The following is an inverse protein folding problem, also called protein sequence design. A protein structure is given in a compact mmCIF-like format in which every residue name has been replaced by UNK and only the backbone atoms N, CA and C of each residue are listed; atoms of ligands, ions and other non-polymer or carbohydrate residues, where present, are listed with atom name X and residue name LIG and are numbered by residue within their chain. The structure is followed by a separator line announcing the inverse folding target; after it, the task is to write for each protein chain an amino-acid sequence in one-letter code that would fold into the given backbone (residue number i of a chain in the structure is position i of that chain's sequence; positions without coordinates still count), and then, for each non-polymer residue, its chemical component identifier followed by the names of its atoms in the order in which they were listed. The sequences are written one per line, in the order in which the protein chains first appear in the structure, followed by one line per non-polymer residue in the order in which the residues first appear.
data_IF_264312126520
#
_entry.id   IF_264312126520
#
_cell.length_a   1.000
_cell.length_b   1.000
_cell.length_c   1.000
_cell.angle_alpha   90.00
_cell.angle_beta   90.00
_cell.angle_gamma   90.00
#
_symmetry.space_group_name_H-M   'P 1'
#
loop_
_entity.id
_entity.type
_entity.pdbx_description
1 polymer ?
#
# COMPACT_ATOMS: atom_id res chain seq x y z
N UNK A 1 -15.31 3.52 17.23
CA UNK A 1 -15.49 2.13 16.78
C UNK A 1 -14.99 2.44 15.26
N UNK A 2 -14.93 3.72 14.01
CA UNK A 2 -14.48 3.77 12.28
C UNK A 2 -13.35 3.79 12.80
N UNK A 3 -12.69 4.34 13.98
CA UNK A 3 -10.85 4.68 13.60
C UNK A 3 -10.39 3.21 13.75
N UNK A 4 -11.08 2.59 14.53
CA UNK A 4 -10.21 0.96 14.22
C UNK A 4 -10.52 -0.03 13.40
N UNK A 5 -11.77 0.45 12.57
CA UNK A 5 -11.88 -0.15 11.52
C UNK A 5 -11.21 0.09 10.75
N UNK A 6 -10.69 1.01 10.37
CA UNK A 6 -9.87 1.33 9.32
C UNK A 6 -8.28 1.58 9.85
N UNK A 7 -7.83 1.09 10.99
CA UNK A 7 -6.92 1.23 11.10
C UNK A 7 -6.87 -0.60 11.39
N UNK A 8 -7.66 -1.42 11.81
CA UNK A 8 -7.78 -3.22 10.88
C UNK A 8 -7.49 -3.08 9.50
N UNK A 9 -7.95 -2.25 8.38
CA UNK A 9 -7.76 -2.11 7.25
C UNK A 9 -6.58 -1.96 6.68
N UNK A 10 -5.98 -0.78 7.16
CA UNK A 10 -4.19 -0.40 7.32
C UNK A 10 -3.57 -1.45 7.76
N UNK A 11 -3.38 -2.08 8.50
CA UNK A 11 -2.75 -3.56 9.17
C UNK A 11 -2.88 -4.49 8.32
N UNK A 12 -4.12 -4.89 8.11
CA UNK A 12 -4.53 -5.99 6.88
C UNK A 12 -3.57 -5.60 5.67
N UNK A 13 -3.80 -4.37 5.08
CA UNK A 13 -2.80 -3.79 3.85
C UNK A 13 -0.86 -4.48 3.85
N UNK A 14 -1.06 -3.97 5.09
CA UNK A 14 0.55 -4.23 5.67
C UNK A 14 0.92 -5.96 5.55
N UNK A 15 -0.07 -6.62 6.07
CA UNK A 15 -0.08 -7.82 5.82
C UNK A 15 -0.30 -8.70 4.38
N UNK A 16 -1.05 -8.14 3.58
CA UNK A 16 -1.15 -8.81 2.45
C UNK A 16 -0.25 -8.22 1.93
N UNK A 17 0.29 -6.87 2.07
CA UNK A 17 1.68 -6.38 0.68
C UNK A 17 2.80 -7.38 1.41
N UNK A 18 3.14 -8.32 2.82
CA UNK A 18 4.32 -8.86 2.80
C UNK A 18 3.83 -10.30 2.17
N UNK A 19 2.54 -11.03 2.43
CA UNK A 19 1.93 -11.72 1.92
C UNK A 19 1.86 -12.06 0.31
N UNK A 20 1.66 -11.45 -0.49
CA UNK A 20 1.29 -10.83 -1.73
C UNK A 20 2.77 -10.91 -2.39
N UNK A 21 3.53 -9.81 -1.84
CA UNK A 21 5.20 -9.78 -2.56
C UNK A 21 5.56 -11.28 -2.16
N UNK A 22 5.26 -12.20 -1.26
CA UNK A 22 6.22 -13.53 -1.28
C UNK A 22 5.82 -14.46 -1.91
N UNK A 23 4.37 -14.28 -2.26
CA UNK A 23 3.84 -15.26 -3.19
C UNK A 23 4.32 -15.33 -4.41
N UNK A 24 4.00 -13.83 -5.20
CA UNK A 24 4.58 -13.95 -6.68
C UNK A 24 6.10 -13.69 -6.73
N UNK A 25 6.58 -13.18 -5.40
CA UNK A 25 8.36 -13.02 -5.93
C UNK A 25 8.27 -14.60 -5.55
N UNK A 26 8.47 -15.30 -4.56
CA UNK A 26 9.36 -16.63 -4.44
C UNK A 26 8.31 -17.88 -5.04
N UNK A 27 7.02 -17.70 -5.16
CA UNK A 27 6.23 -18.88 -5.41
C UNK A 27 5.89 -18.88 -7.00
N UNK A 28 5.60 -18.06 -7.85
CA UNK A 28 5.12 -17.90 -9.14
C UNK A 28 6.72 -17.22 -9.62
N UNK A 29 7.52 -16.78 -9.34
CA UNK A 29 8.83 -16.20 -9.58
C UNK A 29 8.40 -14.83 -10.65
N UNK A 30 7.52 -14.27 -10.41
CA UNK A 30 7.28 -13.03 -11.31
C UNK A 30 7.68 -11.98 -10.15
N UNK A 31 8.75 -11.09 -10.83
CA UNK A 31 9.70 -9.87 -9.81
C UNK A 31 9.78 -8.83 -11.30
N UNK A 32 10.49 -7.75 -10.66
CA UNK A 32 10.56 -6.69 -11.18
C UNK A 32 9.79 -5.55 -10.96
N UNK A 33 9.69 -4.58 -11.81
CA UNK A 33 9.10 -3.25 -11.70
C UNK A 33 7.43 -3.33 -11.72
N UNK A 34 7.17 -3.97 -12.93
CA UNK A 34 6.05 -4.54 -13.28
C UNK A 34 5.21 -5.24 -12.45
N UNK A 35 5.87 -6.59 -11.10
CA UNK A 35 5.40 -7.02 -10.58
C UNK A 35 5.21 -6.23 -9.56
N UNK A 36 5.68 -5.65 -9.10
CA UNK A 36 5.80 -4.22 -8.16
C UNK A 36 4.27 -3.43 -8.49
N UNK A 37 4.51 -2.69 -9.24
CA UNK A 37 3.13 -2.32 -10.09
C UNK A 37 1.93 -2.53 -9.93
N UNK A 38 1.59 -3.82 -10.46
CA UNK A 38 0.68 -4.61 -10.33
C UNK A 38 0.21 -5.08 -8.54
N UNK A 39 1.21 -5.62 -7.88
CA UNK A 39 1.31 -6.30 -6.24
C UNK A 39 0.18 -4.52 -5.78
N UNK A 40 1.38 -4.12 -6.06
CA UNK A 40 0.55 -2.38 -5.11
C UNK A 40 -0.58 -1.88 -5.84
N UNK A 41 -1.04 -2.08 -7.20
CA UNK A 41 -2.23 -1.55 -7.30
C UNK A 41 -3.52 -2.26 -6.53
N UNK A 42 -3.31 -3.77 -6.97
CA UNK A 42 -4.00 -5.15 -6.12
C UNK A 42 -3.99 -4.27 -4.99
N UNK A 43 -3.11 -4.41 -3.88
CA UNK A 43 -3.13 -3.87 -2.69
C UNK A 43 -4.22 -2.54 -2.44
N UNK A 44 -4.15 -1.33 -3.19
CA UNK A 44 -4.47 0.09 -3.24
C UNK A 44 -6.05 -0.26 -3.88
N UNK A 45 -6.18 -1.16 -4.38
CA UNK A 45 -8.10 -1.47 -5.12
C UNK A 45 -8.31 -2.02 -3.64
N UNK A 46 -8.22 -3.02 -3.16
CA UNK A 46 -8.45 -3.76 -1.81
C UNK A 46 -8.62 -2.50 -0.55
N UNK A 47 -7.28 -1.99 -0.25
CA UNK A 47 -7.15 -1.07 1.10
C UNK A 47 -9.01 -0.06 0.97
N UNK A 48 -9.15 0.77 -1.03
CA UNK A 48 -9.83 1.45 -1.09
C UNK A 48 -11.32 1.09 -0.73
N UNK A 49 -11.36 -0.40 -1.63
CA UNK A 49 -12.64 -1.01 -1.45
C UNK A 49 -13.13 -1.56 -0.10
N UNK A 50 -11.97 -2.26 0.96
CA UNK A 50 -12.52 -2.51 2.23
C UNK A 50 -12.65 -1.20 3.27
N UNK A 51 -12.24 0.50 2.92
CA UNK A 51 -12.70 1.73 3.77
C UNK A 51 -13.65 1.88 3.39
N UNK A 52 -14.08 1.96 2.17
CA UNK A 52 -15.66 1.64 1.37
C UNK A 52 -16.58 1.24 2.06
N UNK A 53 -16.14 -0.40 2.47
CA UNK A 53 -17.19 -1.16 3.10
C UNK A 53 -17.32 -0.79 4.43
N UNK A 54 -16.18 -0.97 4.92
CA UNK A 54 -16.00 -0.74 6.73
C UNK A 54 -16.88 0.40 7.10
N UNK A 55 -16.63 1.85 5.70
CA UNK A 55 -17.06 3.21 6.50
C UNK A 55 -18.54 3.19 5.94
N UNK A 56 -19.10 2.66 4.76
CA UNK A 56 -20.86 2.94 3.82
C UNK A 56 -20.73 4.14 3.62
N UNK A 57 -19.72 4.94 3.36
CA UNK A 57 -19.96 6.08 3.40
C UNK A 57 -18.30 7.01 2.94
N UNK A 58 -18.50 8.01 2.29
CA UNK A 58 -16.78 8.45 2.06
C UNK A 58 -16.10 8.55 2.84
N UNK A 59 -14.72 8.65 2.91
CA UNK A 59 -14.16 8.72 4.27
C UNK A 59 -14.21 10.15 4.46
N UNK A 60 -13.66 10.74 5.53
CA UNK A 60 -13.39 12.07 6.06
C UNK A 60 -11.65 12.09 5.75
N UNK A 61 -11.22 13.56 5.21
CA UNK A 61 -9.80 13.27 5.07
C UNK A 61 -8.83 12.70 6.39
N UNK A 62 -9.17 13.16 7.42
CA UNK A 62 -8.60 12.78 8.49
C UNK A 62 -8.48 11.16 8.22
N UNK A 63 -9.65 10.24 8.33
CA UNK A 63 -9.97 9.21 7.84
C UNK A 63 -8.73 8.49 6.92
N UNK A 64 -8.94 8.91 5.71
CA UNK A 64 -8.13 8.84 4.49
C UNK A 64 -6.49 8.72 5.00
N UNK A 65 -6.47 10.10 5.49
CA UNK A 65 -4.78 10.34 6.26
C UNK A 65 -4.50 9.43 7.17
N UNK A 66 -4.91 9.10 7.81
CA UNK A 66 -4.70 7.85 8.92
C UNK A 66 -4.17 6.27 8.18
N UNK A 67 -5.24 6.00 7.37
CA UNK A 67 -5.38 4.80 6.74
C UNK A 67 -4.00 5.03 5.81
N UNK A 68 -3.57 6.23 5.19
CA UNK A 68 -2.55 6.16 4.19
C UNK A 68 -1.25 6.54 5.24
N UNK A 69 -1.50 7.27 6.03
CA UNK A 69 0.30 7.09 7.13
C UNK A 69 0.10 6.11 8.12
N UNK A 70 -0.96 5.03 8.18
CA UNK A 70 -0.06 3.65 8.93
C UNK A 70 0.39 3.02 7.66
N UNK A 71 -0.32 2.94 6.48
CA UNK A 71 -0.23 1.90 5.56
C UNK A 71 1.54 2.57 4.64
N UNK A 72 1.19 3.47 4.88
CA UNK A 72 2.59 4.00 3.28
C UNK A 72 3.73 4.39 4.25
N UNK A 73 3.17 5.15 5.63
CA UNK A 73 4.71 5.57 6.41
C UNK A 73 4.50 4.34 7.44
N UNK A 74 4.35 3.31 7.75
CA UNK A 74 5.13 2.15 7.99
C UNK A 74 5.69 1.75 6.82
N UNK A 75 5.64 1.72 5.78
CA UNK A 75 6.18 0.75 4.54
C UNK A 75 7.55 2.15 4.52
N UNK A 76 6.99 3.17 4.10
CA UNK A 76 8.21 4.22 3.91
C UNK A 76 9.05 4.01 4.85
N UNK A 77 8.82 3.92 6.27
CA UNK A 77 9.90 3.63 7.57
C UNK A 77 10.63 2.01 6.96
N UNK A 78 9.97 1.19 7.10
CA UNK A 78 10.30 -0.19 6.74
C UNK A 78 12.01 0.03 5.69
N UNK A 79 11.24 0.77 4.24
CA UNK A 79 12.23 0.43 3.18
C UNK A 79 13.38 1.69 3.56
N UNK A 80 13.18 2.88 4.53
CA UNK A 80 14.03 3.81 4.93
C UNK A 80 15.00 3.04 5.81
N UNK A 81 14.61 2.93 6.76
CA UNK A 81 15.45 1.69 7.20
C UNK A 81 16.19 0.19 6.65
N UNK A 82 15.44 0.07 6.08
CA UNK A 82 16.17 -1.38 5.04
C UNK A 82 17.34 -0.72 4.17
N UNK A 83 17.04 0.21 3.14
CA UNK A 83 17.42 0.99 2.87
C UNK A 83 19.33 1.69 3.42
N UNK A 84 19.08 2.20 4.22
CA UNK A 84 19.82 2.80 5.08
C UNK A 84 20.94 2.03 5.90
N UNK A 85 20.03 0.73 6.37
CA UNK A 85 21.28 -0.32 6.55
C UNK A 85 21.89 -0.93 5.41
N UNK A 86 21.37 -1.56 4.41
CA UNK A 86 22.20 -1.66 3.44
C UNK A 86 23.51 -0.72 2.53
N UNK A 87 22.81 0.98 2.96
CA UNK A 87 23.95 1.12 2.36
C UNK A 87 25.21 1.46 3.25
N UNK A 88 24.93 1.59 4.14
CA UNK A 88 25.55 1.84 6.02
C UNK A 88 27.07 0.45 5.48
N UNK A 89 26.13 -0.79 5.57
CA UNK A 89 27.26 -1.76 4.93
C UNK A 89 27.89 -1.74 3.79
N UNK A 90 27.96 -1.01 3.03
CA UNK A 90 28.47 -0.82 2.08
C UNK A 90 28.03 -2.24 0.62
N UNK A 91 26.74 -2.67 1.09
CA UNK A 91 26.31 -3.31 -0.15
C UNK A 91 25.10 -2.59 -0.93
N UNK A 92 25.21 -1.67 -0.63
CA UNK A 92 24.33 -0.62 -1.85
C UNK A 92 25.00 0.58 -2.67
N UNK A 93 25.59 1.09 -3.71
CA UNK A 93 25.67 2.11 -3.99
C UNK A 93 24.50 2.87 -4.45
N UNK A 94 24.57 4.33 -4.83
CA UNK A 94 23.77 5.04 -4.89
C UNK A 94 22.81 5.17 -5.45
N UNK A 95 22.98 4.28 -7.12
CA UNK A 95 22.57 3.73 -7.96
C UNK A 95 21.07 2.76 -7.67
N UNK A 96 21.54 1.42 -6.83
CA UNK A 96 20.91 0.92 -6.72
C UNK A 96 19.72 0.88 -5.00
N UNK A 97 20.56 1.87 -4.11
CA UNK A 97 19.52 2.48 -3.62
C UNK A 97 18.16 3.54 -4.17
N UNK A 98 18.48 4.37 -5.28
CA UNK A 98 17.65 4.85 -6.11
C UNK A 98 16.70 3.87 -6.70
N UNK A 99 16.74 2.86 -7.13
CA UNK A 99 16.17 1.72 -7.57
C UNK A 99 15.38 0.82 -6.73
N UNK A 100 16.26 0.82 -5.03
CA UNK A 100 15.34 0.29 -4.34
C UNK A 100 13.57 0.68 -3.98
N UNK A 101 14.39 2.28 -4.00
CA UNK A 101 12.96 3.24 -3.70
C UNK A 101 12.02 3.10 -5.03
N UNK A 102 12.41 3.19 -5.92
CA UNK A 102 11.84 3.42 -7.41
C UNK A 102 10.80 2.10 -7.43
N UNK A 103 11.34 0.87 -6.91
CA UNK A 103 10.12 -0.42 -6.63
C UNK A 103 8.93 -0.07 -5.33
N UNK A 104 9.40 0.14 -4.62
CA UNK A 104 8.19 0.52 -3.40
C UNK A 104 7.36 1.48 -3.33
N UNK A 105 8.51 2.95 -3.67
CA UNK A 105 7.55 3.67 -4.16
C UNK A 105 5.78 4.07 -4.69
N UNK A 106 5.71 2.96 -5.36
CA UNK A 106 4.40 2.34 -6.43
C UNK A 106 3.34 2.24 -4.96
N UNK A 107 3.62 1.44 -4.25
CA UNK A 107 2.48 1.11 -3.31
C UNK A 107 1.93 2.39 -2.21
N UNK A 108 2.94 3.11 -1.90
CA UNK A 108 2.02 4.10 -1.06
C UNK A 108 1.37 5.55 -1.75
N UNK A 109 1.94 5.03 -3.40
CA UNK A 109 1.83 6.28 -4.27
C UNK A 109 0.03 5.72 -4.61
N UNK A 110 0.04 4.67 -5.31
CA UNK A 110 -1.04 3.78 -6.03
C UNK A 110 -2.63 3.92 -4.99
N UNK A 111 -1.90 3.62 -3.92
CA UNK A 111 -2.63 3.89 -2.31
C UNK A 111 -3.37 4.97 -2.33
N UNK A 112 -2.53 6.03 -2.47
CA UNK A 112 -3.57 7.39 -1.99
C UNK A 112 -3.98 7.73 -3.41
N UNK A 113 -3.39 7.52 -4.72
CA UNK A 113 -4.81 7.47 -5.91
C UNK A 113 -5.81 7.08 -5.89
N UNK A 114 -5.88 5.75 -5.33
CA UNK A 114 -7.07 4.91 -5.53
C UNK A 114 -7.59 5.25 -3.98
N UNK A 115 -7.37 6.06 -3.22
CA UNK A 115 -7.86 6.50 -1.78
C UNK A 115 -8.87 7.60 -2.20
N UNK A 116 -9.06 8.28 -3.31
CA UNK A 116 -9.79 9.52 -3.84
C UNK A 116 -10.80 8.94 -4.35
N UNK A 117 -11.85 10.37 -3.40
CA UNK A 117 -13.34 9.99 -3.32
C UNK A 117 -13.81 9.61 -4.93
N UNK A 118 -13.65 10.06 -5.77
CA UNK A 118 -13.93 9.57 -6.94
C UNK A 118 -14.22 7.99 -7.54
N UNK A 119 -12.85 7.55 -6.79
CA UNK A 119 -12.64 5.57 -6.82
C UNK A 119 -13.42 5.11 -5.29
N UNK A 120 -12.88 5.29 -4.85
CA UNK A 120 -13.86 4.98 -3.09
C UNK A 120 -15.80 5.05 -3.27
N UNK A 121 -15.83 6.18 -4.15
CA UNK A 121 -17.77 6.69 -4.54
C UNK A 121 -17.91 5.68 -5.26
N UNK A 122 -17.22 4.83 -6.47
CA UNK A 122 -17.63 3.98 -7.38
C UNK A 122 -17.97 2.64 -6.36
N UNK A 123 -17.35 2.15 -5.56
CA UNK A 123 -17.39 0.83 -4.56
C UNK A 123 -18.88 1.39 -4.28
N UNK A 124 -18.94 2.43 -3.47
CA UNK A 124 -20.15 2.61 -2.81
C UNK A 124 -21.43 2.61 -3.50
N UNK A 125 -21.13 2.98 -4.79
CA UNK A 125 -22.36 2.90 -5.95
C UNK A 125 -22.31 1.75 -6.61
N UNK A 126 -21.54 0.73 -6.42
CA UNK A 126 -21.42 -1.20 -7.49
C UNK A 126 -22.67 -1.66 -6.26
N UNK A 127 -23.19 -1.34 -5.40
CA UNK A 127 -24.08 -2.27 -4.08
C UNK A 127 -25.77 -1.32 -4.24
N UNK A 128 -26.04 -1.16 -5.85
CA UNK A 128 -27.49 -1.13 -5.81
C UNK A 128 -27.71 -2.36 -5.76
N UNK A 129 -29.29 -2.35 -5.54
CA UNK A 129 -29.90 -4.11 -5.38
C UNK A 129 -29.99 -5.01 -6.30
#
# INVERSE_FOLDING_TARGET
MEKTRITIVAVTCIALFFLTNYLFRYLIGFSGLLASLVIAALIAVYMSFSVARALQRLPLPEERSRALWIYGGFLGALFAAFGAWMFLDGAMDSVTLAALFLHYLPYPALAHALMSDRVVGKFLKGEGP
#
